data_IF_584391238028
#
_entry.id   IF_584391238028
#
_cell.length_a   1.000
_cell.length_b   1.000
_cell.length_c   1.000
_cell.angle_alpha   90.00
_cell.angle_beta   90.00
_cell.angle_gamma   90.00
#
_symmetry.space_group_name_H-M   'P 1'
#
loop_
_entity.id
_entity.type
_entity.pdbx_description
1 polymer ?
#
# COMPACT_ATOMS: atom_id res chain seq x y z
N UNK A 1 -2.13 -2.07 28.68
CA UNK A 1 -3.64 -2.34 28.31
C UNK A 1 -2.84 -2.82 26.73
N UNK A 2 -4.13 -3.82 26.34
CA UNK A 2 -4.31 -4.91 25.13
C UNK A 2 -3.83 -3.67 23.94
N UNK A 3 -3.11 -3.74 22.72
CA UNK A 3 -3.50 -2.50 21.73
C UNK A 3 -4.48 -2.63 21.50
N UNK A 4 -4.74 -1.35 20.31
CA UNK A 4 -6.24 -1.50 19.32
C UNK A 4 -6.25 -2.50 18.50
N UNK A 5 -5.20 -3.60 17.69
CA UNK A 5 -5.13 -4.18 16.85
C UNK A 5 -4.84 -5.69 17.89
N UNK A 6 -5.25 -5.89 19.05
CA UNK A 6 -4.38 -6.86 19.98
C UNK A 6 -5.40 -8.27 19.13
N UNK A 7 -4.71 -9.12 18.90
CA UNK A 7 -5.28 -10.52 18.64
C UNK A 7 -5.74 -10.55 16.78
N UNK A 8 -5.74 -9.21 15.96
CA UNK A 8 -5.94 -9.18 14.72
C UNK A 8 -4.61 -9.31 13.94
N UNK A 9 -4.97 -9.79 12.56
CA UNK A 9 -4.10 -10.43 11.66
C UNK A 9 -4.30 -9.20 10.72
N UNK A 10 -2.53 -8.78 10.29
CA UNK A 10 -2.61 -8.15 9.01
C UNK A 10 -2.12 -8.39 7.88
N UNK A 11 -1.95 -8.53 6.92
CA UNK A 11 -1.61 -8.99 5.62
C UNK A 11 -1.05 -7.60 4.77
N UNK A 12 0.18 -7.48 4.91
CA UNK A 12 0.87 -6.18 4.19
C UNK A 12 1.42 -6.52 2.56
N UNK A 13 1.04 -6.29 1.75
CA UNK A 13 2.11 -6.83 0.63
C UNK A 13 2.76 -5.96 0.24
N UNK A 14 4.01 -6.20 -0.72
CA UNK A 14 5.07 -5.34 -0.99
C UNK A 14 5.71 -4.90 0.41
N UNK A 15 6.09 -5.69 1.63
CA UNK A 15 6.43 -5.09 3.30
C UNK A 15 7.84 -5.31 3.41
N UNK A 16 8.48 -6.12 2.54
CA UNK A 16 9.96 -7.32 2.65
C UNK A 16 10.87 -5.96 2.47
N UNK A 17 10.49 -4.22 2.09
CA UNK A 17 11.78 -3.83 2.16
C UNK A 17 12.00 -2.58 3.11
N UNK A 18 13.07 -2.56 3.93
CA UNK A 18 13.78 -1.54 5.36
C UNK A 18 13.59 -0.55 4.80
N UNK A 19 12.79 0.55 5.51
CA UNK A 19 12.47 2.32 5.33
C UNK A 19 11.66 2.16 4.20
N UNK A 20 10.58 0.94 3.83
CA UNK A 20 9.68 1.40 2.97
C UNK A 20 8.48 1.36 3.90
N UNK A 21 7.77 1.63 2.81
CA UNK A 21 5.68 2.46 3.45
C UNK A 21 5.24 1.14 4.19
N UNK A 22 5.07 -0.22 3.36
CA UNK A 22 5.16 -1.52 4.06
C UNK A 22 5.60 -1.59 5.74
N UNK A 23 6.87 -1.86 5.54
CA UNK A 23 7.55 -1.69 6.97
C UNK A 23 6.76 -0.61 7.60
N UNK A 24 6.09 0.43 7.24
CA UNK A 24 6.01 1.25 8.29
C UNK A 24 4.41 1.66 8.94
N UNK A 25 4.27 0.83 7.64
CA UNK A 25 2.53 0.61 8.42
C UNK A 25 2.69 -0.73 9.29
N UNK A 26 3.12 -1.50 8.88
CA UNK A 26 3.58 -3.34 10.09
C UNK A 26 3.95 -2.71 11.33
N UNK A 27 4.85 -1.96 11.66
CA UNK A 27 5.44 -1.64 12.73
C UNK A 27 4.31 -0.34 13.56
N UNK A 28 3.48 0.22 12.44
CA UNK A 28 2.35 1.05 13.42
C UNK A 28 0.94 0.24 13.96
N UNK A 29 0.92 -1.22 13.12
CA UNK A 29 -0.01 -2.17 13.56
C UNK A 29 0.59 -3.43 14.32
N UNK A 30 1.85 -3.12 14.38
CA UNK A 30 2.66 -3.85 15.73
C UNK A 30 2.94 -3.17 17.17
N UNK A 31 3.09 -1.95 17.52
CA UNK A 31 3.03 -1.35 18.19
C UNK A 31 1.25 -1.44 18.71
N UNK A 32 0.49 -1.71 18.24
CA UNK A 32 -0.86 -2.05 18.54
C UNK A 32 -1.00 -3.39 19.07
N UNK A 33 -0.18 -4.42 19.13
CA UNK A 33 -0.61 -5.46 18.98
C UNK A 33 -0.69 -6.17 18.11
N UNK A 34 -0.75 -6.07 16.61
CA UNK A 34 -1.24 -6.89 15.78
C UNK A 34 -0.39 -7.83 15.16
N UNK A 35 -1.16 -9.01 14.90
CA UNK A 35 -0.28 -10.39 13.97
C UNK A 35 0.19 -9.75 12.41
N UNK A 36 1.72 -9.45 12.30
CA UNK A 36 1.58 -9.17 11.16
C UNK A 36 2.40 -10.08 9.86
N UNK A 37 1.69 -9.98 9.13
CA UNK A 37 2.26 -10.78 7.82
C UNK A 37 3.14 -9.93 6.81
N UNK A 38 4.63 -10.12 6.85
CA UNK A 38 5.44 -9.47 5.71
C UNK A 38 5.30 -10.02 4.60
N UNK A 39 4.77 -9.86 2.92
CA UNK A 39 5.06 -10.22 2.45
C UNK A 39 5.67 -9.80 1.17
N UNK A 40 6.10 -10.00 0.38
CA UNK A 40 6.99 -9.87 -0.57
C UNK A 40 7.15 -10.37 -1.97
N UNK A 41 7.86 -10.31 -3.04
CA UNK A 41 8.17 -11.00 -3.96
C UNK A 41 9.31 -12.41 -3.83
N UNK A 42 10.35 -11.85 -2.86
CA UNK A 42 10.85 -13.21 -1.99
C UNK A 42 11.38 -12.58 -0.61
N UNK A 43 11.06 -13.57 -0.09
CA UNK A 43 11.99 -13.31 1.63
C UNK A 43 13.46 -13.43 1.39
N UNK A 44 13.58 -12.17 0.91
CA UNK A 44 15.26 -12.92 1.17
C UNK A 44 15.63 -11.48 2.74
N UNK A 45 16.79 -11.61 3.24
CA UNK A 45 17.80 -10.62 3.91
C UNK A 45 16.88 -9.72 4.63
N UNK A 46 16.10 -8.86 3.65
CA UNK A 46 16.43 -7.50 3.43
C UNK A 46 14.54 -7.83 4.55
N UNK A 47 13.81 -8.82 3.93
CA UNK A 47 12.35 -8.92 4.33
C UNK A 47 12.56 -9.87 5.73
N UNK A 48 13.38 -10.52 6.25
CA UNK A 48 13.64 -10.99 7.46
C UNK A 48 14.13 -10.24 8.54
N UNK A 49 15.16 -9.07 8.57
CA UNK A 49 15.06 -8.04 9.03
C UNK A 49 14.01 -7.40 9.30
N UNK A 50 13.08 -6.95 8.37
CA UNK A 50 11.49 -6.73 8.81
C UNK A 50 11.12 -7.37 9.64
N UNK A 51 10.97 -8.75 9.69
CA UNK A 51 10.17 -9.63 10.40
C UNK A 51 11.02 -9.51 11.64
N UNK A 52 11.96 -9.02 11.86
CA UNK A 52 12.57 -9.16 13.23
C UNK A 52 12.64 -8.03 13.90
N UNK A 53 12.80 -7.01 13.33
CA UNK A 53 12.25 -5.75 13.84
C UNK A 53 10.90 -5.57 14.13
N UNK A 54 9.66 -6.57 13.58
CA UNK A 54 8.26 -6.38 13.99
C UNK A 54 8.00 -8.25 15.51
N UNK A 55 8.84 -8.15 15.54
CA UNK A 55 9.24 -9.36 16.70
C UNK A 55 10.04 -8.91 17.99
N UNK A 56 10.80 -7.77 17.21
CA UNK A 56 11.37 -6.89 18.79
C UNK A 56 10.35 -6.01 19.62
N UNK A 57 9.39 -5.51 18.59
CA UNK A 57 8.25 -5.10 19.35
C UNK A 57 7.26 -5.64 19.43
N UNK A 58 7.37 -6.82 19.60
CA UNK A 58 6.63 -7.74 20.28
C UNK A 58 5.43 -8.67 19.66
N UNK A 59 5.27 -8.46 18.34
CA UNK A 59 4.46 -9.10 17.52
C UNK A 59 4.33 -10.68 16.82
N UNK A 60 3.72 -11.40 16.88
CA UNK A 60 3.49 -12.34 16.15
C UNK A 60 3.97 -12.27 14.50
N UNK A 61 4.61 -12.73 14.12
CA UNK A 61 5.15 -12.54 12.62
C UNK A 61 5.25 -14.04 11.99
N UNK A 62 4.83 -13.16 10.63
CA UNK A 62 5.10 -14.49 9.80
C UNK A 62 5.75 -13.87 8.15
N UNK A 63 6.02 -14.52 7.56
CA UNK A 63 7.19 -13.90 6.19
C UNK A 63 6.65 -15.01 5.35
N UNK A 64 5.47 -14.31 4.45
CA UNK A 64 5.48 -15.61 3.39
C UNK A 64 5.46 -14.14 1.72
N UNK A 65 6.07 -15.50 1.24
CA UNK A 65 6.38 -15.07 -0.03
C UNK A 65 5.37 -14.69 -1.72
N UNK A 66 5.19 -13.53 -2.02
CA UNK A 66 4.32 -13.80 -2.91
C UNK A 66 4.29 -12.56 -4.02
N UNK A 67 4.43 -13.14 -5.27
CA UNK A 67 4.25 -12.50 -6.46
C UNK A 67 2.64 -12.31 -6.54
N UNK A 68 2.61 -10.68 -6.73
CA UNK A 68 0.98 -10.34 -6.54
C UNK A 68 0.60 -10.17 -7.96
N UNK A 69 1.21 -10.60 -8.58
CA UNK A 69 0.83 -10.69 -10.70
C UNK A 69 -0.06 -11.63 -10.63
N UNK A 70 0.21 -13.09 -9.64
CA UNK A 70 0.04 -14.66 -9.68
C UNK A 70 -1.02 -14.63 -8.59
N UNK A 71 -2.38 -14.83 -9.49
CA UNK A 71 -3.84 -15.03 -8.38
C UNK A 71 -3.47 -16.12 -7.52
N UNK A 72 -2.74 -17.03 -8.18
CA UNK A 72 -2.85 -18.38 -7.16
C UNK A 72 -1.61 -18.32 -6.34
N UNK A 73 -0.57 -17.49 -6.06
CA UNK A 73 0.12 -16.84 -4.98
C UNK A 73 -0.50 -16.04 -3.87
N UNK A 74 -1.21 -15.18 -4.69
CA UNK A 74 -2.54 -14.38 -3.92
C UNK A 74 -3.39 -15.02 -2.65
N UNK A 75 -4.45 -16.33 -3.32
CA UNK A 75 -4.41 -17.25 -2.81
C UNK A 75 -3.51 -17.64 -1.35
N UNK A 76 -2.61 -18.40 -1.78
CA UNK A 76 -1.56 -18.97 -1.12
C UNK A 76 -1.35 -18.09 0.00
N UNK A 77 -1.02 -16.77 -0.16
CA UNK A 77 -0.82 -15.95 0.62
C UNK A 77 -1.58 -15.89 1.88
N UNK A 78 -3.00 -15.64 1.53
CA UNK A 78 -3.99 -15.48 2.40
C UNK A 78 -4.68 -17.33 3.24
N UNK A 79 -3.80 -17.90 2.31
CA UNK A 79 -4.03 -19.60 2.65
C UNK A 79 -3.14 -19.60 4.42
N UNK A 80 -2.36 -19.42 3.57
CA UNK A 80 -1.39 -19.65 4.84
C UNK A 80 -1.05 -18.46 5.95
N UNK A 81 -1.28 -17.49 5.96
CA UNK A 81 -2.16 -16.27 6.97
C UNK A 81 -3.18 -16.85 7.92
N UNK A 82 -4.37 -17.21 7.32
CA UNK A 82 -5.23 -18.15 7.71
C UNK A 82 -4.51 -19.32 8.41
N UNK A 83 -3.91 -20.46 8.21
CA UNK A 83 -3.26 -21.08 8.95
C UNK A 83 -2.66 -20.92 9.99
N UNK A 84 -1.92 -19.76 10.22
CA UNK A 84 -0.66 -19.15 10.89
C UNK A 84 -1.11 -18.75 12.14
N UNK A 85 -2.42 -17.92 11.95
CA UNK A 85 -2.93 -16.81 13.12
C UNK A 85 -4.20 -17.21 12.91
N UNK A 86 -5.24 -18.04 12.15
CA UNK A 86 -6.69 -18.40 12.14
C UNK A 86 -7.25 -17.54 11.53
N UNK A 87 -6.93 -15.91 11.12
CA UNK A 87 -7.86 -14.76 10.51
C UNK A 87 -6.88 -14.46 9.54
N UNK A 88 -7.63 -13.19 8.78
CA UNK A 88 -7.33 -12.63 8.02
C UNK A 88 -8.02 -10.93 8.24
N UNK A 89 -7.70 -10.54 9.11
CA UNK A 89 -8.89 -9.07 9.46
C UNK A 89 -8.29 -8.16 8.81
N UNK A 90 -7.14 -7.35 8.36
CA UNK A 90 -6.81 -6.68 7.50
C UNK A 90 -5.70 -6.68 6.29
N UNK A 91 -6.34 -6.64 5.45
CA UNK A 91 -5.21 -6.50 4.23
C UNK A 91 -4.68 -4.93 3.64
N UNK A 92 -3.84 -4.84 3.39
CA UNK A 92 -3.26 -3.42 2.92
C UNK A 92 -2.45 -3.93 1.60
N UNK A 93 -2.80 -3.65 0.77
CA UNK A 93 -2.69 -4.08 -0.96
C UNK A 93 -1.85 -2.64 -1.11
N UNK A 94 -0.35 -2.70 -0.50
CA UNK A 94 0.98 -2.12 -0.95
C UNK A 94 1.76 -2.21 -1.92
N UNK A 95 1.83 -3.80 -2.44
CA UNK A 95 3.13 -3.78 -3.28
C UNK A 95 2.29 -2.74 -4.70
N UNK A 96 2.99 -2.45 -5.47
CA UNK A 96 3.73 -1.54 -6.24
C UNK A 96 5.11 -1.37 -6.74
N UNK A 97 4.97 -1.37 -8.35
CA UNK A 97 5.99 -1.10 -9.53
C UNK A 97 5.66 0.38 -10.50
N UNK A 98 6.46 1.05 -10.68
CA UNK A 98 6.00 2.20 -11.42
C UNK A 98 6.70 3.01 -12.24
N UNK A 99 8.48 2.60 -12.59
CA UNK A 99 9.33 3.51 -12.64
C UNK A 99 9.88 3.24 -13.74
N UNK A 100 9.96 3.12 -14.91
CA UNK A 100 10.66 3.39 -16.34
C UNK A 100 9.30 4.42 -16.28
N UNK A 101 9.94 5.72 -16.18
CA UNK A 101 9.94 6.70 -16.27
C UNK A 101 9.98 7.32 -17.55
N UNK A 102 9.13 7.19 -18.42
CA UNK A 102 9.40 7.41 -20.23
C UNK A 102 8.02 8.47 -20.77
N UNK A 103 8.54 9.68 -21.90
CA UNK A 103 7.43 9.89 -23.02
C UNK A 103 6.23 8.66 -23.31
N UNK A 104 5.42 8.67 -23.17
CA UNK A 104 4.14 8.24 -23.73
C UNK A 104 4.17 7.21 -25.34
N UNK A 105 5.26 8.13 -26.14
CA UNK A 105 5.45 7.46 -27.38
C UNK A 105 6.50 6.64 -27.31
N UNK A 106 7.31 5.96 -25.85
CA UNK A 106 8.51 5.62 -25.88
C UNK A 106 8.32 4.37 -25.01
N UNK A 107 6.69 4.45 -24.24
CA UNK A 107 6.47 3.47 -23.53
C UNK A 107 6.36 1.91 -23.45
N UNK A 108 7.38 0.81 -23.20
CA UNK A 108 7.32 -0.34 -24.00
C UNK A 108 5.93 -0.87 -23.37
N UNK A 109 5.31 -1.74 -24.28
CA UNK A 109 3.87 -2.39 -23.73
C UNK A 109 4.10 -3.25 -22.83
N UNK A 110 4.88 -4.47 -23.18
CA UNK A 110 4.74 -5.89 -22.57
C UNK A 110 5.65 -5.21 -20.96
N UNK A 111 6.87 -4.82 -21.09
CA UNK A 111 7.80 -4.51 -19.96
C UNK A 111 7.51 -3.32 -19.15
N UNK A 112 6.55 -2.55 -19.63
CA UNK A 112 6.38 -1.17 -19.11
C UNK A 112 4.92 -1.15 -18.55
N UNK A 113 3.76 -1.43 -19.68
CA UNK A 113 2.64 -0.88 -19.56
C UNK A 113 1.74 -2.15 -18.64
N UNK A 114 2.44 -3.22 -19.27
CA UNK A 114 1.38 -4.75 -18.60
C UNK A 114 2.11 -5.40 -17.41
N UNK A 115 2.95 -4.95 -16.99
CA UNK A 115 3.75 -5.34 -16.03
C UNK A 115 3.77 -4.50 -14.86
N UNK A 116 3.11 -2.99 -14.75
CA UNK A 116 2.41 -1.98 -14.11
C UNK A 116 1.54 -2.55 -13.40
N UNK A 117 0.47 -2.67 -14.50
CA UNK A 117 -1.03 -3.18 -14.89
C UNK A 117 -0.70 -4.30 -13.94
N UNK A 118 0.01 -5.27 -13.88
CA UNK A 118 -0.03 -6.72 -13.52
C UNK A 118 -0.32 -6.62 -12.14
N UNK A 119 0.78 -5.84 -11.65
CA UNK A 119 1.17 -5.72 -10.16
C UNK A 119 0.90 -4.96 -9.18
N UNK A 120 0.47 -3.87 -10.00
CA UNK A 120 -0.18 -2.59 -9.13
C UNK A 120 -1.79 -2.70 -9.05
N UNK A 121 -2.24 -3.17 -9.91
CA UNK A 121 -4.03 -2.98 -9.98
C UNK A 121 -4.84 -4.81 -10.20
N UNK A 122 -3.89 -5.18 -10.98
CA UNK A 122 -4.65 -6.78 -10.92
C UNK A 122 -4.61 -7.79 -9.64
N UNK A 123 -3.10 -7.53 -9.18
CA UNK A 123 -2.49 -8.17 -7.96
C UNK A 123 -3.26 -7.81 -6.71
N UNK A 124 -3.60 -6.15 -6.70
CA UNK A 124 -4.13 -5.97 -5.58
C UNK A 124 -5.92 -6.47 -5.52
N UNK A 125 -6.48 -6.66 -6.81
CA UNK A 125 -8.03 -7.23 -7.63
C UNK A 125 -7.72 -8.82 -6.52
N UNK A 126 -6.64 -9.61 -6.89
CA UNK A 126 -6.27 -11.03 -6.28
C UNK A 126 -5.93 -11.10 -5.00
N UNK A 127 -5.30 -10.31 -4.64
CA UNK A 127 -5.46 -10.50 -2.91
C UNK A 127 -6.56 -9.93 -2.53
N UNK A 128 -7.44 -9.14 -2.86
CA UNK A 128 -8.40 -8.61 -2.13
C UNK A 128 -9.39 -9.37 -2.53
N UNK A 129 -9.60 -10.02 -3.91
CA UNK A 129 -10.29 -11.51 -3.49
C UNK A 129 -10.20 -12.49 -2.71
N UNK A 130 -9.21 -12.47 -2.67
CA UNK A 130 -8.61 -13.94 -1.53
C UNK A 130 -9.14 -13.53 -0.04
N UNK A 131 -8.63 -12.31 0.48
CA UNK A 131 -8.67 -12.27 1.86
C UNK A 131 -10.36 -11.92 2.27
N UNK A 132 -11.21 -11.33 0.82
CA UNK A 132 -12.67 -10.58 0.74
C UNK A 132 -13.30 -12.19 1.18
N UNK A 133 -13.08 -13.09 0.26
CA UNK A 133 -13.39 -14.67 0.47
C UNK A 133 -13.11 -15.35 2.04
N UNK A 134 -11.91 -15.27 2.35
CA UNK A 134 -11.68 -15.41 4.07
C UNK A 134 -12.15 -14.55 4.96
N UNK A 135 -12.12 -13.29 4.65
CA UNK A 135 -13.07 -12.45 5.89
C UNK A 135 -14.69 -12.76 5.72
N UNK A 136 -15.41 -12.99 4.69
CA UNK A 136 -16.46 -13.59 4.14
C UNK A 136 -16.97 -14.87 4.70
N UNK A 137 -15.97 -16.09 4.79
CA UNK A 137 -16.30 -17.38 4.84
C UNK A 137 -15.99 -17.23 6.71
N UNK A 138 -15.39 -16.08 7.42
CA UNK A 138 -15.42 -16.10 9.29
C UNK A 138 -16.39 -15.42 9.65
N UNK A 139 -16.81 -14.34 8.80
CA UNK A 139 -18.27 -13.91 8.99
C UNK A 139 -17.78 -13.07 10.19
N UNK A 140 -17.24 -12.31 10.34
CA UNK A 140 -16.25 -11.23 11.27
C UNK A 140 -16.43 -9.68 10.96
N UNK A 141 -16.80 -9.79 9.51
CA UNK A 141 -16.07 -8.63 8.50
C UNK A 141 -14.80 -8.32 8.24
N UNK A 142 -14.26 -6.91 7.81
CA UNK A 142 -12.89 -6.80 7.86
C UNK A 142 -12.50 -5.47 7.41
N UNK A 143 -11.27 -5.46 6.72
CA UNK A 143 -10.62 -4.43 6.46
C UNK A 143 -10.10 -4.32 5.38
N UNK A 144 -10.14 -3.46 4.32
CA UNK A 144 -8.88 -3.58 2.99
C UNK A 144 -8.56 -2.40 2.78
N UNK A 145 -7.35 -1.63 2.41
CA UNK A 145 -6.97 -0.54 2.29
C UNK A 145 -6.16 -0.77 1.08
N UNK A 146 -6.22 -0.16 -0.03
CA UNK A 146 -5.21 -0.12 -0.80
C UNK A 146 -4.54 1.08 -1.08
N UNK A 147 -3.09 1.14 -1.29
CA UNK A 147 -2.08 1.72 -1.09
C UNK A 147 -1.97 2.41 -2.48
N UNK A 148 -2.89 3.82 -3.11
CA UNK A 148 -2.71 4.35 -4.23
C UNK A 148 -1.85 5.49 -4.59
N UNK A 149 -2.08 6.34 -4.69
CA UNK A 149 -0.95 7.94 -4.38
C UNK A 149 -2.30 9.07 -5.09
N UNK A 150 -1.56 10.20 -5.14
CA UNK A 150 -1.64 11.59 -5.51
C UNK A 150 -2.32 11.20 -7.15
N UNK A 151 -1.20 10.27 -7.77
CA UNK A 151 -1.40 9.86 -9.31
C UNK A 151 -2.73 9.11 -9.49
N UNK A 152 -3.28 8.93 -8.41
CA UNK A 152 -4.77 8.40 -8.45
C UNK A 152 -6.12 9.24 -8.85
N UNK A 153 -5.38 10.79 -8.60
CA UNK A 153 -5.91 11.77 -8.40
C UNK A 153 -5.90 12.83 -9.60
N UNK A 154 -4.58 13.11 -10.16
CA UNK A 154 -3.97 13.61 -10.78
C UNK A 154 -3.12 13.04 -11.86
N UNK A 155 -2.72 13.74 -13.14
CA UNK A 155 -2.06 13.14 -14.43
C UNK A 155 -0.38 13.46 -14.17
N UNK A 156 0.71 13.00 -14.04
CA UNK A 156 2.14 13.13 -14.42
C UNK A 156 2.66 12.40 -15.58
N UNK A 157 3.57 13.79 -15.86
CA UNK A 157 4.02 13.09 -17.13
C UNK A 157 5.03 11.90 -17.07
N UNK A 158 5.73 11.58 -17.80
CA UNK A 158 6.10 10.35 -17.92
C UNK A 158 5.90 9.00 -17.22
N UNK A 159 4.63 9.00 -16.78
CA UNK A 159 4.30 8.05 -15.95
C UNK A 159 2.97 7.30 -16.12
N UNK A 160 2.35 7.02 -17.27
CA UNK A 160 0.93 6.58 -17.92
C UNK A 160 0.85 5.28 -17.13
N UNK A 161 1.51 4.34 -17.18
CA UNK A 161 1.05 3.34 -16.45
C UNK A 161 0.52 3.26 -15.14
N UNK A 162 1.62 4.23 -14.41
CA UNK A 162 1.37 4.02 -13.04
C UNK A 162 0.31 4.99 -12.82
N UNK A 163 0.23 6.02 -13.64
CA UNK A 163 -1.05 6.98 -13.16
C UNK A 163 -2.55 6.55 -13.13
N UNK A 164 -2.33 5.26 -14.75
CA UNK A 164 -3.77 4.66 -15.42
C UNK A 164 -4.02 3.56 -14.13
N UNK A 165 -2.91 2.46 -13.32
CA UNK A 165 -2.87 1.87 -12.13
C UNK A 165 -3.58 2.07 -11.37
N UNK A 166 -2.62 3.40 -10.72
CA UNK A 166 -3.22 4.09 -9.25
C UNK A 166 -5.08 4.63 -9.64
N UNK A 167 -5.29 4.96 -11.08
CA UNK A 167 -6.99 5.49 -11.11
C UNK A 167 -8.23 3.85 -11.31
N UNK A 168 -7.22 3.12 -11.57
CA UNK A 168 -7.97 1.70 -11.65
C UNK A 168 -8.53 1.27 -9.98
N UNK A 169 -7.01 1.58 -9.36
CA UNK A 169 -7.06 1.23 -7.75
C UNK A 169 -8.43 1.78 -7.14
N UNK A 170 -8.58 3.07 -7.37
CA UNK A 170 -9.30 4.25 -7.02
C UNK A 170 -10.90 3.12 -7.48
N UNK A 171 -11.07 3.11 -8.48
CA UNK A 171 -12.68 2.50 -9.08
C UNK A 171 -12.70 0.79 -8.10
N UNK A 172 -11.27 0.10 -8.40
CA UNK A 172 -11.37 -1.33 -8.02
C UNK A 172 -11.68 -1.41 -5.76
N UNK A 173 -11.25 0.02 -5.48
CA UNK A 173 -11.71 0.68 -4.26
C UNK A 173 -13.02 0.39 -4.37
N UNK A 174 -13.81 1.61 -5.10
CA UNK A 174 -15.19 1.61 -4.98
C UNK A 174 -16.12 0.53 -5.38
N UNK A 175 -15.92 -0.06 -6.33
CA UNK A 175 -16.73 -1.86 -6.76
C UNK A 175 -16.87 -2.54 -5.84
N UNK A 176 -15.19 -2.69 -5.31
CA UNK A 176 -15.30 -4.10 -4.14
C UNK A 176 -16.07 -3.28 -2.65
N UNK A 177 -16.20 -1.94 -2.01
CA UNK A 177 -16.66 -0.99 -1.05
C UNK A 177 -18.35 -1.54 -1.34
N UNK A 178 -18.76 -1.26 -2.25
CA UNK A 178 -20.67 -1.33 -2.94
C UNK A 178 -20.67 -3.25 -2.77
N UNK A 179 -19.89 -3.61 -2.41
CA UNK A 179 -20.34 -5.23 -3.03
C UNK A 179 -19.96 -6.39 -1.64
N UNK A 180 -18.99 -5.71 -0.57
CA UNK A 180 -17.98 -6.18 0.22
C UNK A 180 -19.18 -5.44 1.87
N UNK A 181 -19.55 -4.91 1.39
CA UNK A 181 -20.16 -3.91 2.59
C UNK A 181 -21.40 -4.63 3.25
N UNK A 182 -22.36 -5.30 2.59
CA UNK A 182 -23.17 -6.21 3.08
C UNK A 182 -22.36 -7.02 4.42
N UNK A 183 -21.20 -7.53 4.15
CA UNK A 183 -20.47 -8.72 4.58
C UNK A 183 -19.48 -7.68 6.28
N UNK A 184 -20.17 -6.49 6.22
CA UNK A 184 -19.59 -5.67 7.50
C UNK A 184 -17.44 -5.34 6.62
N UNK A 185 -17.62 -5.51 5.62
CA UNK A 185 -16.15 -5.02 4.98
C UNK A 185 -15.91 -4.11 4.69
N UNK A 186 -15.07 -3.00 4.84
CA UNK A 186 -14.91 -1.78 4.32
C UNK A 186 -13.65 -2.15 3.48
N UNK A 187 -13.10 -1.30 2.79
CA UNK A 187 -12.52 -1.18 1.26
C UNK A 187 -12.28 0.54 1.05
N UNK A 188 -11.13 0.77 1.22
CA UNK A 188 -10.81 1.76 1.46
C UNK A 188 -9.29 2.21 0.58
N UNK A 189 -9.04 3.36 -0.31
CA UNK A 189 -7.52 3.82 -0.65
C UNK A 189 -7.10 4.87 -0.08
N UNK A 190 -5.82 4.52 0.36
CA UNK A 190 -4.85 5.97 0.65
C UNK A 190 -4.06 6.52 -0.23
N UNK A 191 -3.75 7.53 -1.08
CA UNK A 191 -3.44 8.29 -1.71
C UNK A 191 -2.42 8.78 -1.01
N UNK A 192 -1.31 8.58 -0.80
CA UNK A 192 -0.37 9.70 -0.25
C UNK A 192 0.40 10.33 -1.30
N UNK A 193 1.05 11.29 -0.68
CA UNK A 193 2.00 12.06 -1.58
C UNK A 193 3.83 12.44 -1.27
N UNK A 194 4.36 12.48 -2.13
CA UNK A 194 6.21 12.29 -2.45
C UNK A 194 6.31 11.85 -0.80
N UNK A 195 6.07 10.38 -0.68
CA UNK A 195 6.79 9.75 0.52
C UNK A 195 8.27 9.38 0.45
N UNK A 196 9.16 9.98 1.51
CA UNK A 196 10.53 10.03 1.03
C UNK A 196 11.20 8.26 1.84
N UNK A 197 10.75 7.41 0.55
CA UNK A 197 10.85 6.06 0.24
C UNK A 197 11.84 5.57 -0.78
N UNK A 198 12.17 4.08 -0.82
CA UNK A 198 13.35 3.66 -1.66
C UNK A 198 12.68 4.43 -3.29
N UNK A 199 11.32 4.37 -3.29
CA UNK A 199 10.78 4.10 -4.79
C UNK A 199 10.30 5.46 -5.14
N UNK A 200 10.36 6.65 -3.86
CA UNK A 200 10.36 8.15 -4.18
C UNK A 200 11.40 8.51 -4.47
N UNK A 201 12.83 8.07 -4.08
CA UNK A 201 13.95 8.39 -4.26
C UNK A 201 14.42 8.34 -5.95
N UNK A 202 14.03 7.61 -6.40
CA UNK A 202 14.16 7.18 -7.98
C UNK A 202 13.34 8.04 -8.94
N UNK A 203 12.04 8.58 -8.53
CA UNK A 203 11.44 9.66 -9.33
C UNK A 203 11.69 10.97 -8.87
N UNK A 204 12.34 11.20 -7.10
CA UNK A 204 12.69 12.46 -7.36
C UNK A 204 14.25 12.84 -7.86
N UNK A 205 14.78 11.87 -8.49
CA UNK A 205 16.36 11.87 -9.35
C UNK A 205 15.60 12.70 -10.58
N UNK A 206 15.21 11.26 -11.49
CA UNK A 206 14.49 11.28 -12.51
C UNK A 206 13.91 12.97 -13.10
N UNK A 207 12.91 13.30 -11.99
CA UNK A 207 11.83 14.92 -11.94
C UNK A 207 12.94 16.16 -11.90
N UNK A 208 13.61 15.82 -10.77
CA UNK A 208 15.16 16.92 -10.29
C UNK A 208 15.55 17.09 -11.53
N UNK A 209 16.12 16.60 -12.49
CA UNK A 209 16.50 16.14 -14.17
C UNK A 209 15.89 16.82 -15.02
N UNK A 210 14.80 16.32 -15.23
CA UNK A 210 13.13 16.30 -15.89
C UNK A 210 12.91 18.62 -15.81
N UNK A 211 12.67 18.86 -14.67
CA UNK A 211 11.96 19.91 -14.17
C UNK A 211 12.98 21.31 -14.34
N UNK A 212 14.47 20.73 -14.36
CA UNK A 212 15.70 21.55 -14.41
C UNK A 212 16.11 22.10 -13.29
N UNK A 213 15.91 21.43 -12.25
CA UNK A 213 16.70 22.24 -11.08
C UNK A 213 18.00 21.15 -10.56
N UNK A 214 18.77 22.17 -10.28
CA UNK A 214 20.36 22.27 -9.64
C UNK A 214 20.92 20.82 -9.06
N UNK A 215 19.69 20.48 -8.39
CA UNK A 215 20.12 19.23 -7.39
C UNK A 215 18.62 17.98 -6.70
N UNK A 216 18.44 17.04 -6.23
CA UNK A 216 17.32 16.41 -5.79
C UNK A 216 16.90 17.00 -5.04
N UNK A 217 18.55 18.22 -3.62
CA UNK A 217 17.52 18.58 -2.79
C UNK A 217 17.11 19.53 -2.82
N UNK A 218 17.32 20.22 -4.20
CA UNK A 218 16.41 21.84 -4.85
C UNK A 218 14.98 21.47 -5.14
N UNK A 219 14.83 20.20 -5.73
CA UNK A 219 13.86 19.51 -6.18
C UNK A 219 12.81 19.62 -4.98
N UNK A 220 13.34 19.19 -3.66
CA UNK A 220 12.74 18.21 -2.54
C UNK A 220 12.64 19.53 -1.66
N UNK A 221 13.33 20.64 -1.61
CA UNK A 221 12.89 22.13 -1.11
C UNK A 221 11.99 22.93 -1.88
N UNK A 222 11.67 22.92 -3.09
CA UNK A 222 10.97 23.07 -4.07
C UNK A 222 9.49 22.31 -3.54
N UNK A 223 9.28 21.60 -3.73
CA UNK A 223 8.46 20.83 -3.18
C UNK A 223 7.53 20.91 -1.83
N UNK A 224 8.59 20.97 -0.63
CA UNK A 224 8.38 20.98 0.45
C UNK A 224 7.65 22.58 0.61
N UNK A 225 8.31 23.41 -0.19
CA UNK A 225 7.83 25.14 -0.40
C UNK A 225 6.25 24.78 -0.39
N UNK A 226 5.98 24.16 -0.98
CA UNK A 226 4.44 23.88 -2.00
C UNK A 226 3.64 23.41 -1.10
N UNK A 227 4.26 22.59 -0.70
CA UNK A 227 3.41 21.57 0.57
C UNK A 227 2.55 22.71 1.67
N UNK A 228 1.60 22.44 1.85
CA UNK A 228 0.75 23.73 3.04
C UNK A 228 1.68 23.19 4.65
N UNK A 229 1.72 21.62 4.63
CA UNK A 229 2.55 21.58 5.97
C UNK A 229 3.90 21.50 5.49
N UNK A 230 4.94 22.02 4.22
CA UNK A 230 5.72 22.36 4.67
C UNK A 230 6.72 21.49 4.59
N UNK A 231 6.60 19.88 4.52
CA UNK A 231 7.06 18.73 4.24
C UNK A 231 6.84 17.87 3.18
N UNK A 232 7.47 16.79 2.84
CA UNK A 232 7.23 15.96 2.16
C UNK A 232 6.45 14.74 3.02
N UNK A 233 5.64 13.46 2.90
CA UNK A 233 5.03 12.77 3.66
C UNK A 233 6.54 11.88 4.16
N UNK A 234 5.56 11.11 5.04
CA UNK A 234 6.64 9.87 5.85
C UNK A 234 5.52 9.09 5.98
N UNK A 235 6.27 7.79 6.31
CA UNK A 235 6.09 6.68 6.19
C UNK A 235 4.76 6.44 6.90
N UNK A 236 5.35 7.38 8.50
CA UNK A 236 4.05 6.97 9.69
C UNK A 236 3.01 8.02 9.06
N UNK A 237 2.95 8.56 8.51
CA UNK A 237 1.28 9.52 7.94
C UNK A 237 1.08 9.06 7.33
N UNK A 238 1.38 8.24 5.99
CA UNK A 238 0.13 7.08 5.67
C UNK A 238 -0.29 5.57 6.37
N UNK A 239 0.87 5.19 7.52
CA UNK A 239 0.41 4.39 8.48
C UNK A 239 -0.31 4.97 9.56
N UNK A 240 -0.37 5.75 10.09
CA UNK A 240 -1.69 6.38 10.56
C UNK A 240 -2.93 6.55 9.82
N UNK A 241 -2.61 7.01 8.83
CA UNK A 241 -4.24 6.99 8.06
C UNK A 241 -4.74 5.20 7.72
N UNK A 242 -3.48 4.22 7.84
CA UNK A 242 -4.47 2.89 7.38
C UNK A 242 -4.72 2.02 9.02
N UNK A 243 -3.84 3.02 10.34
CA UNK A 243 -4.84 2.43 11.33
C UNK A 243 -6.26 3.14 11.86
N UNK A 244 -6.47 4.47 11.27
CA UNK A 244 -7.44 4.61 11.50
C UNK A 244 -8.52 4.13 10.62
N UNK A 245 -8.35 3.90 9.45
CA UNK A 245 -9.13 3.24 8.35
C UNK A 245 -9.79 2.08 8.52
N UNK A 246 -8.36 1.07 9.41
CA UNK A 246 -8.69 -0.49 10.35
C UNK A 246 -9.56 -0.48 11.07
N UNK A 247 -9.85 0.69 12.01
CA UNK A 247 -9.95 0.59 13.36
C UNK A 247 -12.04 0.83 13.36
N UNK A 248 -12.62 0.30 14.46
CA UNK A 248 -13.90 0.86 14.52
C UNK A 248 -14.40 2.55 14.83
N UNK A 249 -13.57 3.11 14.61
CA UNK A 249 -14.37 4.35 14.50
C UNK A 249 -14.20 4.94 12.62
N UNK A 250 -13.98 4.09 11.97
CA UNK A 250 -13.81 4.13 10.68
C UNK A 250 -14.85 3.21 9.92
N UNK A 251 -15.76 2.33 10.75
CA UNK A 251 -16.42 1.62 10.30
C UNK A 251 -17.36 1.72 9.19
N UNK A 252 -17.63 3.44 9.35
CA UNK A 252 -18.94 4.06 8.48
C UNK A 252 -17.87 4.75 7.14
N UNK A 253 -17.08 4.17 6.77
CA UNK A 253 -16.03 4.71 6.05
C UNK A 253 -16.18 3.67 5.09
N UNK A 254 -16.39 3.43 4.17
CA UNK A 254 -16.08 2.69 2.66
C UNK A 254 -15.79 3.25 1.58
N UNK A 255 -15.38 2.81 0.55
CA UNK A 255 -15.35 3.47 -1.15
C UNK A 255 -14.49 5.02 -1.18
N UNK A 256 -13.71 5.61 0.01
CA UNK A 256 -13.41 6.40 0.13
C UNK A 256 -11.81 6.44 -0.62
N UNK A 257 -10.89 7.30 -1.71
CA UNK A 257 -10.34 7.34 -1.82
C UNK A 257 -9.40 8.58 -0.54
N UNK A 258 -8.60 8.71 0.19
CA UNK A 258 -8.31 9.15 1.14
C UNK A 258 -7.01 9.94 0.65
N UNK A 259 -6.57 11.04 0.48
CA UNK A 259 -5.50 12.07 0.69
C UNK A 259 -4.83 12.31 1.91
N UNK A 260 -3.61 11.52 1.64
CA UNK A 260 -2.57 11.95 2.58
C UNK A 260 -1.42 12.78 2.26
N UNK A 261 -1.67 14.09 1.75
CA UNK A 261 -1.01 14.87 1.21
C UNK A 261 0.13 15.96 1.66
N UNK A 262 -0.54 16.74 3.36
CA UNK A 262 -0.45 17.40 4.10
C UNK A 262 -1.00 18.35 3.07
N UNK A 263 -1.86 18.63 2.31
CA UNK A 263 -2.88 19.61 1.79
C UNK A 263 -2.29 19.94 0.24
N UNK A 264 -1.45 19.22 -0.27
CA UNK A 264 -0.90 19.47 -1.29
C UNK A 264 -1.80 18.86 -2.85
N UNK A 265 -2.87 18.00 -2.73
CA UNK A 265 -3.99 17.49 -3.22
C UNK A 265 -5.50 16.97 -2.55
N UNK A 266 -6.68 18.27 -2.25
CA UNK A 266 -7.98 18.29 -1.62
C UNK A 266 -9.07 17.70 -2.71
N UNK A 267 -9.22 16.99 -3.71
CA UNK A 267 -10.12 16.21 -4.35
C UNK A 267 -9.62 14.93 -4.70
#
# INVERSE_FOLDING_TARGET
MAGAFAGKTIVVTGSGKHKGLGQGILQAFADEGANCVVSDLAIDAEALAVAEDLRARGAAVATIACDVSRADQCRALVDQAVERFGSVDILVNNAGIGFKMKPLLEVDTADEWDQVIAVNLSGAFYCTQAAARAMVAAGKGGRIINIASQAAKTGFPHLPAYVSSKHGLVGLTRASAVELGKHGITVNAVCPNHVTTGLGAQQNEYFSKLLGFASVEDYLANMAAKNPMGRPGLPSDTAAACLWLASDAAFYVTGEALNVSGGEEMH
#
